data_IF_493561980670
#
_entry.id   IF_493561980670
#
_cell.length_a   1.000
_cell.length_b   1.000
_cell.length_c   1.000
_cell.angle_alpha   90.00
_cell.angle_beta   90.00
_cell.angle_gamma   90.00
#
_symmetry.space_group_name_H-M   'P 1'
#
loop_
_entity.id
_entity.type
_entity.pdbx_description
1 polymer ?
#
# COMPACT_ATOMS: atom_id res chain seq x y z
N UNK A 1 21.88 -16.63 -34.41
CA UNK A 1 20.04 -16.85 -33.69
C UNK A 1 20.04 -17.48 -32.74
N UNK A 2 20.56 -16.57 -31.26
CA UNK A 2 20.10 -17.50 -29.91
C UNK A 2 19.59 -16.20 -28.87
N UNK A 3 18.70 -15.17 -29.33
CA UNK A 3 18.49 -14.02 -28.47
C UNK A 3 16.83 -14.17 -27.78
N UNK A 4 16.08 -14.77 -29.13
CA UNK A 4 14.55 -15.18 -28.79
C UNK A 4 14.36 -16.27 -27.74
N UNK A 5 15.30 -16.93 -27.73
CA UNK A 5 14.69 -17.87 -25.69
C UNK A 5 15.15 -17.68 -25.29
N UNK A 6 16.01 -16.49 -24.86
CA UNK A 6 16.32 -15.84 -23.28
C UNK A 6 15.30 -15.03 -22.98
N UNK A 7 14.98 -14.75 -23.86
CA UNK A 7 13.49 -13.04 -24.09
C UNK A 7 12.11 -13.83 -23.33
N UNK A 8 11.64 -15.42 -24.14
CA UNK A 8 11.06 -15.98 -23.18
C UNK A 8 11.14 -16.67 -21.49
N UNK A 9 12.40 -16.99 -21.66
CA UNK A 9 12.66 -17.07 -19.90
C UNK A 9 12.68 -15.89 -19.48
N UNK A 10 13.25 -15.08 -19.54
CA UNK A 10 13.23 -13.96 -18.73
C UNK A 10 11.66 -12.98 -18.84
N UNK A 11 11.04 -13.34 -19.10
CA UNK A 11 9.31 -12.93 -19.47
C UNK A 11 8.63 -13.78 -18.43
N UNK A 12 8.90 -15.32 -18.64
CA UNK A 12 8.61 -16.55 -17.95
C UNK A 12 8.93 -16.28 -16.11
N UNK A 13 10.62 -15.79 -15.84
CA UNK A 13 10.94 -15.43 -14.62
C UNK A 13 10.27 -14.59 -14.40
N UNK A 14 10.28 -13.04 -14.93
CA UNK A 14 9.28 -12.06 -14.32
C UNK A 14 7.65 -12.20 -14.19
N UNK A 15 7.43 -13.35 -14.67
CA UNK A 15 5.64 -13.16 -14.73
C UNK A 15 5.72 -13.75 -13.25
N UNK A 16 6.44 -14.98 -13.09
CA UNK A 16 6.71 -15.49 -12.01
C UNK A 16 6.61 -14.68 -10.42
N UNK A 17 7.86 -13.42 -10.95
CA UNK A 17 7.98 -13.03 -10.01
C UNK A 17 6.81 -12.34 -9.37
N UNK A 18 5.99 -11.66 -10.26
CA UNK A 18 5.02 -10.53 -10.02
C UNK A 18 4.11 -11.47 -9.39
N UNK A 19 3.74 -12.58 -10.01
CA UNK A 19 2.35 -13.70 -8.90
C UNK A 19 2.87 -14.14 -8.40
N UNK A 20 4.22 -14.31 -7.77
CA UNK A 20 4.81 -14.15 -5.87
C UNK A 20 4.31 -12.87 -5.45
N UNK A 21 4.76 -11.80 -5.94
CA UNK A 21 4.06 -10.38 -5.33
C UNK A 21 2.91 -10.24 -5.36
N UNK A 22 2.30 -10.19 -6.09
CA UNK A 22 0.54 -10.50 -6.10
C UNK A 22 -0.18 -11.21 -5.53
N UNK A 23 0.32 -12.64 -5.23
CA UNK A 23 0.09 -13.40 -3.96
C UNK A 23 0.11 -12.93 -2.36
N UNK A 24 1.80 -12.13 -2.14
CA UNK A 24 1.86 -12.14 -0.91
C UNK A 24 1.39 -11.18 -0.46
N UNK A 25 0.92 -10.29 -1.51
CA UNK A 25 0.73 -8.44 -1.08
C UNK A 25 -1.24 -8.66 -0.96
N UNK A 26 -1.54 -9.32 -1.75
CA UNK A 26 -3.06 -10.08 -1.14
C UNK A 26 -3.38 -10.37 -0.14
N UNK A 27 -2.12 -11.52 0.12
CA UNK A 27 -1.88 -12.62 1.48
C UNK A 27 -2.02 -11.50 2.72
N UNK A 28 -0.95 -10.39 2.75
CA UNK A 28 -1.19 -9.59 3.36
C UNK A 28 -2.29 -8.60 3.90
N UNK A 29 -3.04 -8.27 2.49
CA UNK A 29 -4.18 -7.72 2.53
C UNK A 29 -5.26 -8.12 3.64
N UNK A 30 -5.55 -9.69 3.14
CA UNK A 30 -6.70 -10.32 3.89
C UNK A 30 -6.37 -10.27 5.38
N UNK A 31 -5.13 -10.73 5.51
CA UNK A 31 -4.49 -10.72 6.96
C UNK A 31 -4.89 -9.27 7.53
N UNK A 32 -4.38 -8.66 7.34
CA UNK A 32 -4.67 -7.34 8.10
C UNK A 32 -6.21 -6.78 8.08
N UNK A 33 -6.75 -7.49 7.34
CA UNK A 33 -7.99 -7.04 7.25
C UNK A 33 -9.07 -7.96 8.11
N UNK A 34 -8.41 -9.23 8.45
CA UNK A 34 -8.82 -10.10 9.79
C UNK A 34 -8.37 -9.80 10.67
N UNK A 35 -7.47 -9.09 11.21
CA UNK A 35 -7.19 -8.52 12.72
C UNK A 35 -8.21 -8.13 13.09
N UNK A 36 -8.67 -8.52 14.29
CA UNK A 36 -9.59 -7.91 14.86
C UNK A 36 -9.25 -6.62 15.33
N UNK A 37 -9.64 -5.06 14.77
CA UNK A 37 -9.29 -3.88 14.90
C UNK A 37 -9.86 -3.41 13.77
N UNK A 38 -10.70 -2.53 14.25
CA UNK A 38 -11.18 -1.38 13.47
C UNK A 38 -10.70 -0.25 13.25
N UNK A 39 -9.78 0.03 11.72
CA UNK A 39 -9.00 1.37 11.76
C UNK A 39 -9.52 2.46 11.95
N UNK A 40 -11.10 2.25 11.76
CA UNK A 40 -12.18 3.67 12.37
C UNK A 40 -12.18 3.60 13.88
N UNK A 41 -12.09 2.88 13.96
CA UNK A 41 -12.04 2.99 15.81
C UNK A 41 -10.79 3.65 16.33
N UNK A 42 -9.27 2.94 15.38
CA UNK A 42 -8.31 3.39 16.09
C UNK A 42 -7.67 4.98 15.38
N UNK A 43 -8.57 4.97 14.48
CA UNK A 43 -8.18 6.68 13.70
C UNK A 43 -9.48 7.59 14.55
N UNK A 44 -10.18 7.23 14.91
CA UNK A 44 -11.05 8.06 15.44
C UNK A 44 -11.92 7.59 17.02
N UNK A 45 -11.06 7.02 17.79
CA UNK A 45 -11.82 6.60 18.94
C UNK A 45 -12.71 7.27 19.90
N UNK A 46 -13.29 8.66 19.58
CA UNK A 46 -14.06 9.00 19.92
C UNK A 46 -15.34 10.08 18.88
N UNK A 47 -15.37 9.31 18.07
CA UNK A 47 -16.10 9.86 17.01
C UNK A 47 -17.62 9.14 16.99
N UNK A 48 -18.42 9.93 16.74
CA UNK A 48 -20.10 9.37 16.29
C UNK A 48 -19.86 8.90 15.51
N UNK A 49 -21.33 7.74 15.60
CA UNK A 49 -20.97 6.29 14.64
C UNK A 49 -21.52 6.65 13.07
N UNK A 50 -22.25 7.96 13.22
CA UNK A 50 -21.97 8.80 11.77
C UNK A 50 -21.11 9.08 11.23
N UNK A 51 -19.86 9.65 11.90
CA UNK A 51 -18.54 9.99 11.88
C UNK A 51 -17.95 8.50 11.23
N UNK A 52 -17.53 7.98 11.95
CA UNK A 52 -17.38 6.62 11.64
C UNK A 52 -17.70 5.84 10.38
N UNK A 53 -18.88 6.05 10.00
CA UNK A 53 -19.55 5.53 8.73
C UNK A 53 -18.81 5.97 7.79
N UNK A 54 -18.69 8.01 8.15
CA UNK A 54 -18.25 8.42 6.84
C UNK A 54 -16.70 8.08 6.56
N UNK A 55 -15.91 8.02 7.43
CA UNK A 55 -14.58 7.48 7.79
C UNK A 55 -14.47 5.96 6.89
N UNK A 56 -15.25 5.57 7.39
CA UNK A 56 -15.51 4.19 6.50
C UNK A 56 -15.34 4.30 4.99
N UNK A 57 -16.05 4.85 4.88
CA UNK A 57 -16.72 5.17 3.38
C UNK A 57 -15.27 5.60 2.50
N UNK A 58 -14.40 6.37 3.70
CA UNK A 58 -13.27 7.58 2.64
C UNK A 58 -12.15 6.35 2.36
N UNK A 59 -12.10 5.67 3.36
CA UNK A 59 -11.02 4.55 3.66
C UNK A 59 -11.05 3.17 2.68
N UNK A 60 -12.18 3.33 1.84
CA UNK A 60 -12.92 2.27 1.29
C UNK A 60 -12.86 0.64 1.72
N UNK A 61 -12.95 0.92 2.89
CA UNK A 61 -13.66 -0.20 4.19
C UNK A 61 -14.63 -1.09 4.06
N UNK A 62 -15.57 0.04 3.28
CA UNK A 62 -17.01 -0.69 2.94
C UNK A 62 -17.07 -1.56 0.96
N UNK A 63 -16.00 -1.67 0.46
CA UNK A 63 -15.71 -2.47 -0.92
C UNK A 63 -15.12 -3.57 -0.67
N UNK A 64 -15.70 -4.40 -1.32
CA UNK A 64 -14.88 -5.84 -1.65
C UNK A 64 -13.35 -5.84 -1.54
N UNK A 65 -13.30 -6.41 -0.99
CA UNK A 65 -11.40 -7.03 -0.73
C UNK A 65 -10.64 -6.99 -1.73
N UNK A 66 -11.57 -7.37 -3.08
CA UNK A 66 -10.79 -7.39 -4.56
C UNK A 66 -11.17 -6.16 -5.27
N UNK A 67 -12.09 -5.05 -4.96
CA UNK A 67 -12.24 -3.92 -5.01
C UNK A 67 -11.01 -2.65 -4.92
N UNK A 68 -10.48 -3.18 -3.60
CA UNK A 68 -9.78 -2.32 -2.41
C UNK A 68 -8.47 -2.82 -3.08
N UNK A 69 -8.00 -4.27 -2.75
CA UNK A 69 -7.05 -4.64 -3.58
C UNK A 69 -6.38 -3.83 -5.32
N UNK A 70 -7.26 -4.35 -6.07
CA UNK A 70 -7.25 -3.52 -7.13
C UNK A 70 -7.21 -2.09 -7.29
N UNK A 71 -7.64 -1.26 -6.14
CA UNK A 71 -7.55 0.35 -6.33
C UNK A 71 -6.31 0.30 -5.99
N UNK A 72 -6.03 -0.41 -4.59
CA UNK A 72 -4.68 0.13 -3.96
C UNK A 72 -3.53 -0.33 -5.21
N UNK A 73 -3.62 -1.84 -5.74
CA UNK A 73 -2.41 -2.21 -6.86
C UNK A 73 -2.18 -1.02 -7.90
N UNK A 74 -3.66 -0.70 -8.33
CA UNK A 74 -3.73 0.73 -9.64
C UNK A 74 -3.13 1.70 -9.20
N UNK A 75 -3.23 2.35 -7.89
CA UNK A 75 -2.42 3.28 -7.32
C UNK A 75 -1.11 2.80 -7.19
N UNK A 76 -0.51 2.10 -6.84
CA UNK A 76 0.87 1.50 -6.56
C UNK A 76 1.35 1.42 -8.16
N UNK A 77 0.91 1.20 -8.95
CA UNK A 77 2.06 1.07 -10.03
C UNK A 77 1.77 2.18 -10.73
N UNK A 78 0.96 3.33 -10.64
CA UNK A 78 0.89 4.91 -10.79
C UNK A 78 1.93 5.81 -9.76
N UNK A 79 2.60 5.08 -8.77
CA UNK A 79 3.48 5.53 -7.95
C UNK A 79 2.88 6.32 -7.12
N UNK A 80 1.51 5.79 -6.91
CA UNK A 80 0.72 6.57 -5.60
C UNK A 80 1.04 5.71 -4.64
N UNK A 81 1.78 5.61 -3.48
CA UNK A 81 1.53 4.27 -2.59
C UNK A 81 0.69 4.69 -1.23
N UNK A 82 0.03 5.71 -1.27
CA UNK A 82 -0.80 6.22 -0.84
C UNK A 82 -0.54 6.73 0.27
N UNK A 83 -1.46 7.38 1.69
CA UNK A 83 -1.77 7.77 2.50
C UNK A 83 -0.60 7.32 4.08
N UNK A 84 -0.04 8.10 4.60
CA UNK A 84 -0.01 7.63 6.25
C UNK A 84 -0.61 7.99 6.91
N UNK A 85 -1.56 7.44 7.65
CA UNK A 85 -2.94 7.47 8.88
C UNK A 85 -2.39 7.52 10.35
N UNK A 86 -0.71 7.75 10.42
CA UNK A 86 -0.22 7.60 11.83
C UNK A 86 -1.04 9.36 12.18
N UNK A 87 -1.20 10.13 11.66
CA UNK A 87 -1.42 11.39 12.17
C UNK A 87 -2.98 12.07 11.55
N UNK A 88 -3.76 11.62 12.34
CA UNK A 88 -5.07 12.42 12.17
C UNK A 88 -5.38 14.09 11.84
N UNK A 89 -4.47 14.44 12.82
CA UNK A 89 -4.08 15.73 12.91
C UNK A 89 -3.97 16.81 11.57
N UNK A 90 -3.56 16.15 10.56
CA UNK A 90 -2.71 16.91 9.42
C UNK A 90 -3.09 16.25 7.90
N UNK A 91 -4.35 15.47 7.82
CA UNK A 91 -5.32 15.16 6.98
C UNK A 91 -3.77 14.07 5.70
N UNK A 92 -3.48 12.71 6.33
CA UNK A 92 -2.87 12.21 4.94
C UNK A 92 -1.60 12.85 4.93
N UNK A 93 -0.65 12.59 5.33
CA UNK A 93 0.75 12.86 4.38
C UNK A 93 0.92 11.82 3.67
N UNK A 94 1.24 12.32 2.30
CA UNK A 94 1.60 11.41 1.14
C UNK A 94 2.83 10.68 1.29
N UNK A 95 2.86 9.32 1.03
CA UNK A 95 4.18 8.24 1.74
C UNK A 95 5.32 8.82 0.52
N UNK A 96 4.85 9.11 -0.82
CA UNK A 96 6.11 9.79 -1.28
C UNK A 96 6.79 11.32 -1.05
N UNK A 97 6.01 11.82 0.05
CA UNK A 97 6.60 12.91 0.59
C UNK A 97 7.72 12.89 1.35
N UNK A 98 6.90 11.92 2.35
CA UNK A 98 7.92 11.03 3.42
C UNK A 98 9.32 10.16 2.79
N UNK A 99 8.94 10.12 1.90
CA UNK A 99 10.12 9.03 1.16
C UNK A 99 11.00 9.96 0.41
N UNK A 100 10.70 11.06 0.17
CA UNK A 100 11.39 11.96 -0.22
C UNK A 100 12.51 12.94 0.77
N UNK A 101 11.53 12.63 1.88
CA UNK A 101 12.07 13.67 2.98
C UNK A 101 13.55 13.12 3.86
N UNK A 102 13.17 11.46 3.79
CA UNK A 102 13.96 10.87 4.46
C UNK A 102 15.20 10.37 4.18
N UNK A 103 14.83 9.94 2.36
CA UNK A 103 16.25 9.86 1.62
C UNK A 103 17.26 10.15 1.62
N UNK A 104 17.29 11.39 1.33
CA UNK A 104 18.56 12.03 1.60
C UNK A 104 19.09 12.19 3.11
N UNK A 105 18.75 11.67 4.21
CA UNK A 105 19.20 11.75 5.40
C UNK A 105 19.66 10.66 5.48
N UNK A 106 19.23 9.62 5.07
CA UNK A 106 19.10 7.57 5.08
C UNK A 106 20.78 7.67 4.58
N UNK A 107 20.98 7.99 3.29
CA UNK A 107 21.99 8.36 2.26
C UNK A 107 23.03 9.06 2.76
N UNK A 108 22.86 9.90 3.29
CA UNK A 108 24.12 10.78 3.77
C UNK A 108 24.31 10.06 5.28
N UNK A 109 23.74 9.50 6.23
CA UNK A 109 24.14 8.27 7.28
C UNK A 109 25.15 7.15 6.64
N UNK A 110 24.72 6.58 5.54
CA UNK A 110 25.28 5.54 4.92
C UNK A 110 26.69 6.02 4.48
N UNK A 111 26.79 7.30 4.19
CA UNK A 111 27.86 7.78 3.58
C UNK A 111 29.37 8.19 4.67
N UNK A 112 28.34 8.43 5.85
CA UNK A 112 29.02 9.12 6.89
C UNK A 112 29.88 7.43 7.87
N UNK A 113 29.07 7.01 7.91
CA UNK A 113 29.76 5.55 8.36
C UNK A 113 30.45 4.72 7.58
#
# INVERSE_FOLDING_TARGET
MSAVGKFGGIAKQLARVILVLVLVTFGVTVIVRLLPGDPVTTLLPFGTPEQHAVLRKELGLDVNIFQYYLQWLWNFVRGDFGQTYTTVADGGVQVRDQIALTLPRTLFLMGYT
#
